data_IF_403906532655
#
_entry.id   IF_403906532655
#
_cell.length_a   1.000
_cell.length_b   1.000
_cell.length_c   1.000
_cell.angle_alpha   90.00
_cell.angle_beta   90.00
_cell.angle_gamma   90.00
#
_symmetry.space_group_name_H-M   'P 1'
#
loop_
_entity.id
_entity.type
_entity.pdbx_description
1 polymer ?
#
# COMPACT_ATOMS: atom_id res chain seq x y z
N UNK A 1 -61.52 13.32 -1.64
CA UNK A 1 -60.25 13.27 -0.71
C UNK A 1 -59.42 12.92 -1.85
N UNK A 2 -58.52 13.96 -2.01
CA UNK A 2 -57.02 13.63 -3.28
C UNK A 2 -55.96 13.31 -2.06
N UNK A 3 -55.59 12.17 -1.77
CA UNK A 3 -54.55 11.74 -1.31
C UNK A 3 -53.03 12.31 -2.06
N UNK A 4 -52.43 12.78 -1.36
CA UNK A 4 -51.44 12.88 -1.96
C UNK A 4 -50.37 12.50 -1.77
N UNK A 5 -49.71 11.41 -2.40
CA UNK A 5 -48.80 10.61 -2.18
C UNK A 5 -47.31 11.41 -2.46
N UNK A 6 -46.95 11.53 -1.26
CA UNK A 6 -45.40 12.31 -1.24
C UNK A 6 -44.84 11.48 -2.39
N UNK A 7 -44.09 11.77 -3.53
CA UNK A 7 -43.18 11.39 -3.90
C UNK A 7 -41.75 11.39 -3.31
N UNK A 8 -41.73 10.74 -2.86
CA UNK A 8 -40.09 10.25 -2.08
C UNK A 8 -39.10 10.05 -2.93
N UNK A 9 -38.86 11.23 -3.61
CA UNK A 9 -37.47 11.30 -4.36
C UNK A 9 -36.50 10.72 -3.98
N UNK A 10 -35.95 9.01 -4.09
CA UNK A 10 -34.80 9.01 -3.22
C UNK A 10 -33.94 9.44 -4.36
N UNK A 11 -33.27 10.38 -3.84
CA UNK A 11 -31.48 11.10 -4.17
C UNK A 11 -30.84 10.00 -3.96
N UNK A 12 -30.82 8.79 -4.85
CA UNK A 12 -29.52 8.28 -4.72
C UNK A 12 -28.44 8.93 -5.53
N UNK A 13 -27.63 9.67 -4.07
CA UNK A 13 -26.16 10.04 -3.94
C UNK A 13 -25.92 8.94 -4.80
N UNK A 14 -25.29 8.76 -5.89
CA UNK A 14 -24.37 8.21 -6.41
C UNK A 14 -23.16 8.66 -5.88
N UNK A 15 -22.77 8.04 -5.06
CA UNK A 15 -21.21 8.42 -4.91
C UNK A 15 -20.51 7.62 -5.86
N UNK A 16 -20.47 8.37 -6.59
CA UNK A 16 -18.72 7.90 -8.06
C UNK A 16 -17.09 7.84 -7.00
N UNK A 17 -17.51 6.90 -6.15
CA UNK A 17 -15.96 6.54 -5.92
C UNK A 17 -15.36 6.45 -7.05
N UNK A 18 -14.33 7.55 -7.14
CA UNK A 18 -13.07 7.63 -7.98
C UNK A 18 -12.18 6.55 -7.68
N UNK A 19 -12.79 5.28 -8.29
CA UNK A 19 -11.91 4.13 -7.77
C UNK A 19 -9.88 4.78 -8.63
N UNK A 20 -9.59 4.75 -6.83
CA UNK A 20 -7.81 5.29 -7.37
C UNK A 20 -7.44 4.10 -7.84
N UNK A 21 -6.82 4.65 -9.48
CA UNK A 21 -5.96 3.72 -9.99
C UNK A 21 -4.67 3.33 -9.30
N UNK A 22 -4.31 2.20 -9.27
CA UNK A 22 -2.66 1.67 -8.69
C UNK A 22 -2.66 1.75 -7.22
N UNK A 23 -1.42 1.80 -6.50
CA UNK A 23 -1.21 1.70 -5.49
C UNK A 23 -1.66 2.81 -4.77
N UNK A 24 -2.59 2.80 -3.24
CA UNK A 24 -3.02 3.58 -2.51
C UNK A 24 -2.09 3.91 -1.19
N UNK A 25 -0.82 4.71 -1.70
CA UNK A 25 -0.06 4.32 -0.79
C UNK A 25 -0.65 5.89 0.13
N UNK A 26 -1.14 5.58 1.49
CA UNK A 26 -1.41 6.06 2.87
C UNK A 26 -0.45 7.32 3.33
N UNK A 27 -0.93 8.42 3.77
CA UNK A 27 -0.19 9.34 4.56
C UNK A 27 -0.06 9.15 5.90
N UNK A 28 0.12 8.39 6.28
CA UNK A 28 0.13 7.93 7.85
C UNK A 28 1.29 7.57 8.34
N UNK A 29 1.74 7.85 9.76
CA UNK A 29 3.13 7.12 10.40
C UNK A 29 3.13 5.79 10.65
N UNK A 30 4.29 5.14 11.06
CA UNK A 30 4.61 3.40 11.09
C UNK A 30 3.38 3.03 12.29
N UNK A 31 2.87 3.46 13.13
CA UNK A 31 2.21 3.53 13.95
C UNK A 31 0.55 3.39 13.72
N UNK A 32 0.66 4.30 13.09
CA UNK A 32 -1.28 4.65 12.85
C UNK A 32 -1.08 3.62 11.27
N UNK A 33 -0.38 3.17 10.52
CA UNK A 33 -0.54 2.72 9.37
C UNK A 33 -0.43 0.93 10.46
N UNK A 34 0.03 0.32 11.19
CA UNK A 34 -0.32 -1.05 11.74
C UNK A 34 -1.38 -1.06 12.86
N UNK A 35 -2.26 -0.01 13.42
CA UNK A 35 -2.82 0.30 14.09
C UNK A 35 -4.12 0.09 12.94
N UNK A 36 -4.27 0.70 11.67
CA UNK A 36 -5.41 0.75 10.94
C UNK A 36 -5.22 -0.84 9.86
N UNK A 37 -3.68 -1.56 9.87
CA UNK A 37 -3.81 -2.87 9.64
C UNK A 37 -4.22 -4.01 10.08
N UNK A 38 -4.59 -3.45 11.91
CA UNK A 38 -5.26 -4.49 12.54
C UNK A 38 -6.50 -4.55 12.90
N UNK A 39 -6.77 -2.97 12.44
CA UNK A 39 -8.92 -2.92 12.57
C UNK A 39 -9.07 -3.61 10.92
N UNK A 40 -8.53 -3.28 9.98
CA UNK A 40 -9.17 -3.95 8.76
C UNK A 40 -8.62 -5.28 8.60
N UNK A 41 -7.51 -5.78 9.42
CA UNK A 41 -7.50 -7.31 9.05
C UNK A 41 -6.17 -7.38 7.66
N UNK A 42 -5.65 -6.35 7.74
CA UNK A 42 -4.52 -6.61 6.77
C UNK A 42 -3.21 -6.63 7.37
N UNK A 43 -1.87 -6.66 6.28
CA UNK A 43 -1.16 -6.56 6.42
C UNK A 43 -0.33 -5.16 5.90
N UNK A 44 0.64 -4.66 6.58
CA UNK A 44 1.26 -3.11 5.96
C UNK A 44 2.46 -3.42 5.23
N UNK A 45 2.06 -3.13 4.03
CA UNK A 45 3.48 -2.96 2.61
C UNK A 45 4.07 -1.51 3.13
N UNK A 46 5.18 -1.68 3.38
CA UNK A 46 6.09 -0.18 3.53
C UNK A 46 6.85 -0.26 2.59
N UNK A 47 6.79 0.58 1.74
CA UNK A 47 8.33 1.50 0.94
C UNK A 47 9.19 1.93 1.30
N UNK A 48 10.86 1.55 1.06
CA UNK A 48 11.40 2.68 2.13
C UNK A 48 12.65 2.71 0.93
N UNK A 49 12.31 4.21 0.74
CA UNK A 49 12.89 5.10 -0.57
C UNK A 49 14.22 6.03 -0.18
N UNK A 50 14.82 5.99 -0.92
CA UNK A 50 15.32 8.23 -1.09
C UNK A 50 14.92 8.73 -2.23
N UNK A 51 15.06 10.01 -2.16
CA UNK A 51 14.49 10.75 -3.12
C UNK A 51 15.64 10.70 -4.21
N UNK A 52 17.13 10.76 -3.86
CA UNK A 52 18.01 10.31 -5.49
C UNK A 52 17.92 8.88 -6.11
N UNK A 53 17.34 7.91 -5.33
CA UNK A 53 17.22 7.06 -5.80
C UNK A 53 16.34 6.36 -7.44
N UNK A 54 17.23 6.17 -8.22
CA UNK A 54 16.48 5.52 -9.97
C UNK A 54 15.33 4.84 -9.61
N UNK A 55 15.93 3.59 -9.00
CA UNK A 55 14.91 2.36 -9.09
C UNK A 55 13.90 2.83 -8.71
N UNK A 56 13.79 3.51 -7.89
CA UNK A 56 12.34 3.67 -6.71
C UNK A 56 11.76 4.72 -7.41
N UNK A 57 11.85 5.80 -8.24
CA UNK A 57 11.55 6.84 -8.94
C UNK A 57 10.43 5.83 -10.19
N UNK A 58 11.48 4.58 -10.57
CA UNK A 58 10.49 4.15 -11.70
C UNK A 58 9.60 2.88 -11.11
N UNK A 59 10.12 2.68 -9.70
CA UNK A 59 8.59 1.66 -9.03
C UNK A 59 7.27 2.98 -8.81
N UNK A 60 7.69 4.10 -8.53
CA UNK A 60 6.80 5.38 -7.98
C UNK A 60 6.27 6.08 -9.42
N UNK A 61 6.73 6.08 -10.78
CA UNK A 61 5.96 6.34 -12.05
C UNK A 61 5.36 5.75 -13.09
N UNK A 62 6.11 4.35 -12.81
CA UNK A 62 5.91 3.26 -13.81
C UNK A 62 5.08 2.31 -13.18
N UNK A 63 5.21 1.77 -12.13
CA UNK A 63 4.68 0.25 -11.32
C UNK A 63 3.72 0.50 -10.90
N UNK A 64 3.31 1.12 -9.70
CA UNK A 64 2.78 1.32 -8.89
C UNK A 64 1.17 2.45 -8.94
N UNK A 65 1.61 3.41 -10.48
CA UNK A 65 0.07 4.00 -10.39
C UNK A 65 -0.43 2.81 -11.34
N UNK A 66 0.27 1.76 -12.07
CA UNK A 66 -0.67 1.15 -12.65
C UNK A 66 -1.79 0.09 -12.01
N UNK A 67 -3.08 0.41 -12.30
CA UNK A 67 -4.55 -0.41 -12.25
C UNK A 67 -3.95 -1.82 -11.53
N UNK A 68 -3.82 -3.05 -12.43
CA UNK A 68 -3.56 -4.30 -11.49
C UNK A 68 -1.95 -3.72 -10.43
N UNK A 69 -1.51 -2.77 -10.22
CA UNK A 69 -1.02 -3.07 -8.95
C UNK A 69 -1.94 -2.87 -7.96
N UNK A 70 -2.94 -1.83 -7.94
CA UNK A 70 -3.70 -1.21 -7.16
C UNK A 70 -4.78 -2.27 -6.62
N UNK A 71 -4.80 -3.36 -7.48
CA UNK A 71 -5.88 -4.30 -7.60
C UNK A 71 -5.58 -5.61 -6.60
N UNK A 72 -3.95 -5.64 -6.44
CA UNK A 72 -3.02 -6.53 -6.44
C UNK A 72 -2.83 -5.98 -4.35
N UNK A 73 -2.44 -5.04 -4.19
CA UNK A 73 -1.86 -4.32 -3.30
C UNK A 73 -3.36 -4.13 -2.18
N UNK A 74 -3.74 -2.82 -2.82
CA UNK A 74 -4.92 -2.22 -2.04
C UNK A 74 -6.17 -3.51 -1.08
N UNK A 75 -6.27 -4.48 -1.46
CA UNK A 75 -6.94 -5.25 -0.44
C UNK A 75 -6.76 -5.94 0.42
N UNK A 76 -4.76 -6.54 -0.16
CA UNK A 76 -4.08 -6.85 0.73
C UNK A 76 -3.44 -6.31 2.17
N UNK A 77 -3.11 -4.70 1.24
CA UNK A 77 -2.32 -4.03 2.38
C UNK A 77 -2.83 -2.74 2.77
N UNK A 78 -2.38 -2.22 3.77
CA UNK A 78 -2.51 -0.65 4.36
C UNK A 78 -0.90 -0.43 3.69
N UNK A 79 -0.71 0.47 2.41
CA UNK A 79 0.51 0.57 1.81
C UNK A 79 0.73 2.11 2.55
N UNK A 80 2.18 2.23 2.75
CA UNK A 80 3.01 3.28 3.40
C UNK A 80 4.70 3.47 2.53
N UNK A 81 4.81 4.53 2.21
CA UNK A 81 6.03 5.08 2.05
C UNK A 81 6.97 5.94 3.25
N UNK A 82 7.82 6.01 3.12
CA UNK A 82 9.38 6.90 4.02
C UNK A 82 10.26 7.20 3.24
N UNK A 83 11.07 8.26 3.43
CA UNK A 83 12.01 8.64 2.92
C UNK A 83 13.14 8.51 4.19
N UNK A 84 13.70 7.26 3.60
CA UNK A 84 14.87 6.67 4.82
C UNK A 84 15.38 7.75 5.67
N UNK A 85 15.72 9.20 4.56
CA UNK A 85 16.39 10.26 4.97
C UNK A 85 15.95 11.20 5.72
N UNK A 86 14.68 11.34 5.97
CA UNK A 86 13.39 12.42 6.55
C UNK A 86 12.66 11.42 7.47
N UNK A 87 12.49 12.35 8.76
CA UNK A 87 11.73 12.06 9.77
C UNK A 87 11.74 10.94 10.20
N UNK A 88 10.54 10.12 10.34
CA UNK A 88 10.18 9.07 10.96
C UNK A 88 11.45 7.57 10.23
N UNK A 89 11.52 8.19 8.57
CA UNK A 89 12.17 7.56 7.99
C UNK A 89 13.50 7.20 8.47
N UNK A 90 14.31 7.94 9.28
CA UNK A 90 15.30 8.08 9.35
C UNK A 90 15.58 6.54 11.03
N UNK A 91 14.54 6.68 11.56
CA UNK A 91 14.24 5.28 13.06
C UNK A 91 14.24 4.28 12.25
N UNK A 92 13.32 4.05 11.14
CA UNK A 92 12.36 2.92 10.59
C UNK A 92 13.74 2.57 9.67
N UNK A 93 14.71 3.40 8.57
CA UNK A 93 16.03 2.65 8.28
C UNK A 93 16.57 1.65 9.36
N UNK A 94 17.22 2.32 10.53
CA UNK A 94 17.48 1.08 11.88
C UNK A 94 16.71 -0.28 11.87
N UNK A 95 15.44 0.51 12.24
CA UNK A 95 15.01 -0.54 12.78
C UNK A 95 14.31 -1.62 11.90
N UNK A 96 14.43 -1.61 10.40
CA UNK A 96 14.23 -1.94 9.66
C UNK A 96 15.48 -3.06 8.76
N UNK A 97 16.51 -2.40 9.42
CA UNK A 97 17.59 -2.94 8.82
C UNK A 97 17.77 -2.87 7.16
N UNK A 98 17.21 -1.14 6.45
CA UNK A 98 17.42 -0.87 5.33
C UNK A 98 18.86 -0.60 4.81
N UNK A 99 19.25 -1.55 3.64
CA UNK A 99 20.40 -1.61 3.77
C UNK A 99 20.21 -1.24 1.83
N UNK A 100 19.78 -1.16 1.40
CA UNK A 100 19.78 -0.81 -0.09
C UNK A 100 18.29 -0.15 -0.24
N UNK A 101 18.32 0.01 -1.52
CA UNK A 101 16.66 1.11 -2.02
C UNK A 101 16.33 0.99 -3.36
N UNK A 102 15.20 0.44 -3.85
CA UNK A 102 14.35 0.32 -2.63
C UNK A 102 14.17 -0.83 -2.37
N UNK A 103 13.86 -0.58 -0.74
CA UNK A 103 13.55 -1.86 0.10
C UNK A 103 11.81 -2.13 0.55
N UNK A 104 11.23 -3.27 0.34
CA UNK A 104 9.99 -3.37 0.28
C UNK A 104 9.86 -4.12 1.76
N UNK A 105 9.20 -4.01 2.90
CA UNK A 105 8.90 -4.67 3.85
C UNK A 105 7.25 -5.14 4.08
N UNK A 106 6.63 -6.03 4.08
CA UNK A 106 5.58 -6.94 4.65
C UNK A 106 5.42 -7.00 5.90
N UNK A 107 4.95 -6.21 6.96
CA UNK A 107 4.91 -5.96 8.22
C UNK A 107 3.31 -6.82 8.79
N UNK A 108 3.60 -7.04 10.13
CA UNK A 108 2.29 -8.16 10.39
C UNK A 108 1.84 -6.51 11.52
N UNK A 109 0.60 -6.81 11.85
CA UNK A 109 0.17 -5.25 12.64
C UNK A 109 0.52 -5.68 14.00
N UNK A 110 1.68 -6.46 14.51
CA UNK A 110 2.34 -6.31 15.89
C UNK A 110 3.29 -5.92 15.64
N UNK A 111 3.85 -5.34 14.16
CA UNK A 111 5.01 -4.96 13.87
C UNK A 111 6.14 -5.31 13.54
N UNK A 112 6.17 -6.82 13.53
CA UNK A 112 7.01 -7.99 13.27
C UNK A 112 7.25 -8.01 11.89
N UNK A 113 8.10 -8.20 11.19
CA UNK A 113 8.32 -8.23 9.88
C UNK A 113 8.34 -9.78 9.33
N UNK A 114 7.66 -9.71 8.44
CA UNK A 114 7.32 -10.92 8.01
C UNK A 114 7.65 -11.48 6.65
N UNK A 115 8.05 -10.13 5.86
CA UNK A 115 8.82 -11.16 4.21
C UNK A 115 9.45 -9.27 3.94
N UNK A 116 10.50 -9.38 3.51
CA UNK A 116 11.16 -8.18 2.90
C UNK A 116 12.09 -8.73 1.05
N UNK A 117 11.47 -7.39 0.31
CA UNK A 117 11.83 -7.65 -1.44
C UNK A 117 12.65 -6.55 -1.39
N UNK A 118 14.05 -6.63 -2.23
CA UNK A 118 15.05 -5.80 -2.42
C UNK A 118 14.81 -5.23 -3.75
N UNK A 119 15.05 -3.99 -3.99
CA UNK A 119 14.78 -3.68 -5.66
C UNK A 119 13.45 -3.94 -5.94
N UNK A 120 13.89 -3.11 -7.55
CA UNK A 120 12.27 -2.57 -8.36
C UNK A 120 12.57 -3.70 -9.19
N UNK A 121 11.27 -3.66 -9.87
CA UNK A 121 11.08 -4.83 -10.76
C UNK A 121 10.05 -4.54 -11.64
N UNK A 122 9.72 -4.84 -12.97
CA UNK A 122 8.69 -4.84 -13.38
C UNK A 122 7.57 -5.29 -12.70
N UNK A 123 6.20 -5.42 -13.27
CA UNK A 123 5.04 -5.63 -12.21
C UNK A 123 4.38 -6.67 -11.85
N UNK A 124 4.56 -7.75 -12.76
CA UNK A 124 3.96 -9.40 -12.07
C UNK A 124 5.01 -9.86 -11.94
N UNK A 125 6.67 -10.01 -12.23
CA UNK A 125 7.75 -9.99 -11.32
C UNK A 125 7.95 -9.61 -10.05
N UNK A 126 7.50 -8.41 -9.75
CA UNK A 126 7.32 -7.81 -8.25
C UNK A 126 6.36 -8.30 -7.52
N UNK A 127 5.11 -8.81 -7.91
CA UNK A 127 4.11 -9.39 -7.59
C UNK A 127 4.43 -10.82 -6.62
N UNK A 128 5.17 -11.63 -7.65
CA UNK A 128 5.31 -12.69 -7.76
C UNK A 128 6.84 -12.86 -6.18
N UNK A 129 7.28 -11.81 -5.85
CA UNK A 129 8.39 -11.94 -5.12
C UNK A 129 7.96 -11.45 -3.57
N UNK A 130 6.76 -10.35 -3.72
CA UNK A 130 5.78 -10.08 -2.64
C UNK A 130 4.74 -11.54 -2.07
N UNK A 131 4.37 -12.28 -3.07
CA UNK A 131 3.27 -13.51 -3.17
C UNK A 131 4.13 -14.41 -1.62
N UNK A 132 5.66 -14.54 -2.35
CA UNK A 132 6.43 -15.69 -1.60
C UNK A 132 6.40 -15.41 0.07
N UNK A 133 6.60 -13.95 0.29
CA UNK A 133 6.42 -13.68 2.00
C UNK A 133 4.86 -13.95 2.24
N UNK A 134 3.66 -14.07 1.15
CA UNK A 134 2.20 -14.28 1.56
C UNK A 134 1.92 -15.73 1.78
N UNK A 135 2.73 -16.46 1.27
CA UNK A 135 2.46 -18.08 1.61
C UNK A 135 1.51 -18.36 0.07
N UNK A 136 0.82 -17.31 -0.01
CA UNK A 136 0.38 -17.82 -1.55
C UNK A 136 0.52 -18.53 -2.53
N UNK A 137 0.40 -19.49 -3.20
CA UNK A 137 1.04 -20.51 -3.75
C UNK A 137 0.61 -19.31 -5.36
N UNK A 138 2.27 -19.36 -5.89
CA UNK A 138 2.73 -19.04 -7.58
C UNK A 138 1.66 -20.01 -8.37
N UNK A 139 0.49 -19.74 -8.72
CA UNK A 139 -0.14 -20.00 -9.81
C UNK A 139 0.42 -19.96 -11.33
#
# INVERSE_FOLDING_TARGET
>A
MKKLIPLMMCLVLSVMAFAQTGVDFQHLTFDEALAKAKAEKKLVFVDCYTTWCGPCKMMTTKIFPMKEAGEFFNPRFVCVKFDMEQGEGKELKNKLGVRAYPSFFIIRPDGTVQHAVVGGDELEPFIERVKKGLNEKTS
#
